data_IF_356838680833
#
_entry.id   IF_356838680833
#
_cell.length_a   1.000
_cell.length_b   1.000
_cell.length_c   1.000
_cell.angle_alpha   90.00
_cell.angle_beta   90.00
_cell.angle_gamma   90.00
#
_symmetry.space_group_name_H-M   'P 1'
#
loop_
_entity.id
_entity.type
_entity.pdbx_description
1 polymer ?
#
# COMPACT_ATOMS: atom_id res chain seq x y z
N UNK A 1 -40.98 -40.51 5.57
CA UNK A 1 -41.37 -39.48 5.24
C UNK A 1 -40.72 -38.71 3.76
N UNK A 2 -40.81 -38.97 2.65
CA UNK A 2 -40.35 -38.21 1.48
C UNK A 2 -41.27 -36.43 1.18
N UNK A 3 -40.40 -35.83 1.17
CA UNK A 3 -41.18 -34.47 1.02
C UNK A 3 -40.49 -34.02 0.17
N UNK A 4 -41.01 -35.08 -1.70
CA UNK A 4 -40.86 -33.82 -2.71
C UNK A 4 -41.05 -32.25 -2.73
N UNK A 5 -40.34 -31.51 -3.18
CA UNK A 5 -40.62 -30.26 -3.35
C UNK A 5 -40.13 -30.37 -4.83
N UNK A 6 -40.48 -30.91 -5.89
CA UNK A 6 -40.46 -30.55 -7.06
C UNK A 6 -40.74 -29.04 -7.07
N UNK A 7 -40.35 -28.06 -7.04
CA UNK A 7 -40.37 -26.62 -7.87
C UNK A 7 -40.01 -26.25 -9.28
N UNK A 8 -40.67 -26.57 -9.94
CA UNK A 8 -40.12 -26.65 -11.75
C UNK A 8 -40.57 -24.93 -11.42
N UNK A 9 -40.06 -23.90 -11.35
CA UNK A 9 -39.93 -22.44 -12.06
C UNK A 9 -38.80 -21.99 -13.07
N UNK A 10 -39.69 -22.52 -14.39
CA UNK A 10 -38.79 -22.06 -15.44
C UNK A 10 -38.08 -20.30 -15.40
N UNK A 11 -37.37 -20.22 -14.70
CA UNK A 11 -36.85 -18.58 -14.80
C UNK A 11 -36.19 -17.94 -16.73
N UNK A 12 -37.09 -18.21 -17.25
CA UNK A 12 -37.09 -17.49 -18.29
C UNK A 12 -36.11 -16.58 -18.82
N UNK A 13 -35.39 -16.54 -19.06
CA UNK A 13 -34.78 -15.30 -19.68
C UNK A 13 -34.39 -13.50 -19.11
N UNK A 14 -33.71 -13.57 -17.82
CA UNK A 14 -32.48 -12.61 -17.81
C UNK A 14 -31.51 -13.20 -17.28
N UNK A 15 -30.43 -13.73 -18.38
CA UNK A 15 -29.12 -14.60 -18.24
C UNK A 15 -27.93 -13.97 -18.74
N UNK A 16 -28.23 -12.26 -19.26
CA UNK A 16 -27.27 -12.24 -19.94
C UNK A 16 -26.58 -10.83 -19.05
N UNK A 17 -28.04 -9.40 -18.74
CA UNK A 17 -27.20 -8.53 -18.31
C UNK A 17 -26.62 -8.56 -16.68
N UNK A 18 -27.73 -9.62 -15.83
CA UNK A 18 -27.26 -9.05 -14.25
C UNK A 18 -26.08 -10.34 -14.01
N UNK A 19 -25.77 -11.12 -14.66
CA UNK A 19 -24.46 -11.81 -14.68
C UNK A 19 -23.49 -11.12 -15.02
N UNK A 20 -23.21 -10.95 -15.78
CA UNK A 20 -22.31 -10.11 -16.38
C UNK A 20 -21.98 -8.72 -15.87
N UNK A 21 -22.97 -8.14 -15.12
CA UNK A 21 -22.55 -6.63 -13.97
C UNK A 21 -22.15 -7.36 -12.77
N UNK A 22 -22.78 -8.76 -12.48
CA UNK A 22 -22.38 -9.11 -10.80
C UNK A 22 -20.46 -9.46 -11.32
N UNK A 23 -20.07 -9.98 -12.38
CA UNK A 23 -18.88 -10.48 -12.56
C UNK A 23 -18.01 -9.49 -12.80
N UNK A 24 -18.53 -8.21 -13.19
CA UNK A 24 -17.59 -6.96 -13.87
C UNK A 24 -17.06 -6.04 -12.47
N UNK A 25 -18.88 -6.25 -11.37
CA UNK A 25 -18.58 -5.89 -10.06
C UNK A 25 -17.61 -6.78 -8.67
N UNK A 26 -17.58 -8.06 -9.17
CA UNK A 26 -16.52 -9.03 -8.69
C UNK A 26 -15.29 -8.22 -8.92
N UNK A 27 -15.02 -8.48 -10.25
CA UNK A 27 -13.51 -7.91 -11.05
C UNK A 27 -12.71 -6.59 -10.65
N UNK A 28 -13.65 -5.68 -10.57
CA UNK A 28 -13.89 -4.25 -10.03
C UNK A 28 -13.39 -4.75 -8.33
N UNK A 29 -13.57 -5.09 -7.37
CA UNK A 29 -13.11 -5.40 -5.97
C UNK A 29 -11.92 -6.09 -6.13
N UNK A 30 -11.53 -6.60 -6.96
CA UNK A 30 -9.94 -7.26 -6.94
C UNK A 30 -8.70 -6.31 -7.12
N UNK A 31 -8.95 -5.42 -7.58
CA UNK A 31 -7.73 -3.77 -7.51
C UNK A 31 -7.12 -3.94 -6.38
N UNK A 32 -6.13 -4.56 -6.27
CA UNK A 32 -5.18 -4.21 -5.06
C UNK A 32 -4.44 -2.58 -4.87
N UNK A 33 -5.78 -2.36 -3.93
CA UNK A 33 -5.34 -0.66 -3.48
C UNK A 33 -4.01 -0.59 -2.77
N UNK A 34 -3.64 0.44 -2.94
CA UNK A 34 -2.28 0.90 -2.28
C UNK A 34 -2.79 0.97 -0.70
N UNK A 35 -2.50 -0.14 -0.13
CA UNK A 35 -2.79 -0.32 1.14
C UNK A 35 -2.35 0.03 2.24
N UNK A 36 -2.41 1.80 2.28
CA UNK A 36 -2.10 2.16 3.90
C UNK A 36 -2.65 2.06 5.21
N UNK A 37 -2.04 1.34 5.87
CA UNK A 37 -2.46 0.37 6.88
C UNK A 37 -2.18 1.29 7.77
N UNK A 38 -3.39 2.02 8.24
CA UNK A 38 -3.69 2.31 9.96
C UNK A 38 -4.26 1.97 10.94
N UNK A 39 -3.81 1.93 12.25
CA UNK A 39 -4.84 1.46 13.34
C UNK A 39 -4.20 2.18 14.96
N UNK A 40 -5.68 2.34 15.49
CA UNK A 40 -5.45 3.07 16.79
C UNK A 40 -5.77 1.83 18.07
N UNK A 41 -5.04 1.84 19.14
CA UNK A 41 -5.19 0.75 19.66
C UNK A 41 -4.56 1.53 21.64
N UNK A 42 -6.15 2.13 21.67
CA UNK A 42 -6.48 2.83 23.09
C UNK A 42 -6.15 2.58 24.14
N UNK A 43 -5.72 0.67 24.46
CA UNK A 43 -5.21 0.51 25.76
C UNK A 43 -3.42 0.22 25.84
N UNK A 44 -3.32 0.73 24.34
CA UNK A 44 -1.70 0.57 24.57
C UNK A 44 -0.61 1.09 25.31
N UNK A 45 0.10 0.98 25.87
CA UNK A 45 1.09 1.88 26.33
C UNK A 45 2.04 2.65 25.44
N UNK A 46 2.66 4.00 25.58
CA UNK A 46 3.05 4.89 24.76
C UNK A 46 4.45 4.35 25.39
N UNK A 47 5.11 3.36 25.07
CA UNK A 47 6.61 2.64 25.24
C UNK A 47 6.76 1.45 24.09
N UNK A 48 8.09 2.02 23.71
CA UNK A 48 8.68 1.27 22.32
C UNK A 48 9.82 1.04 22.86
N UNK A 49 10.80 -0.26 22.66
CA UNK A 49 12.24 -0.38 22.39
C UNK A 49 12.94 0.07 23.94
N UNK A 50 11.98 0.06 25.18
CA UNK A 50 12.82 0.09 26.22
C UNK A 50 12.43 1.56 26.20
N UNK A 51 11.80 2.50 25.26
CA UNK A 51 11.42 4.44 25.17
C UNK A 51 10.06 4.45 26.53
N UNK A 52 9.74 5.40 26.70
CA UNK A 52 8.74 6.11 27.32
C UNK A 52 8.49 7.15 26.54
N UNK A 53 7.09 7.54 25.41
CA UNK A 53 7.05 8.58 25.09
C UNK A 53 5.66 8.96 25.46
N UNK A 54 5.84 10.08 25.50
CA UNK A 54 4.77 11.17 26.36
C UNK A 54 3.83 11.55 25.15
N UNK A 55 2.54 12.50 25.47
CA UNK A 55 1.50 12.72 24.79
C UNK A 55 2.08 13.24 23.48
N UNK A 56 1.59 13.03 22.35
CA UNK A 56 1.80 13.80 21.02
C UNK A 56 3.52 13.60 20.95
N UNK A 57 3.90 12.80 21.15
CA UNK A 57 5.34 12.02 20.40
C UNK A 57 5.32 10.81 19.65
N UNK A 58 6.30 10.91 18.42
CA UNK A 58 5.98 10.13 17.66
C UNK A 58 7.12 9.26 17.42
N UNK A 59 7.35 8.19 16.82
CA UNK A 59 8.23 6.94 16.14
C UNK A 59 8.00 6.36 15.64
N UNK A 60 9.57 5.85 14.70
CA UNK A 60 9.24 4.76 13.55
C UNK A 60 9.72 3.58 14.21
N UNK A 61 8.75 2.45 14.34
CA UNK A 61 9.03 1.42 14.42
C UNK A 61 10.05 0.60 12.96
N UNK A 62 10.79 -0.55 13.64
CA UNK A 62 10.85 -1.25 12.88
C UNK A 62 10.66 -2.09 11.57
N UNK A 63 8.85 -2.41 11.66
CA UNK A 63 8.05 -2.70 10.90
C UNK A 63 7.53 -1.65 9.63
N UNK A 64 8.13 -0.14 9.90
CA UNK A 64 7.80 0.95 8.98
C UNK A 64 6.02 1.51 9.60
N UNK A 65 6.10 1.30 10.58
CA UNK A 65 4.83 2.11 10.93
C UNK A 65 4.96 3.02 12.06
N UNK A 66 4.66 4.14 11.15
CA UNK A 66 4.75 5.47 12.22
C UNK A 66 3.55 5.77 13.25
N UNK A 67 4.31 5.44 14.70
CA UNK A 67 3.54 6.03 15.64
C UNK A 67 2.95 6.97 16.26
N UNK A 68 2.62 7.24 17.15
CA UNK A 68 2.05 8.33 17.95
C UNK A 68 1.01 7.94 19.13
N UNK A 69 1.89 8.64 20.08
CA UNK A 69 1.13 8.79 21.04
C UNK A 69 -0.15 9.76 21.36
N UNK A 70 -1.18 9.33 21.44
CA UNK A 70 -2.72 9.63 21.19
C UNK A 70 -3.60 10.00 22.89
N UNK A 71 -4.48 10.92 23.06
CA UNK A 71 -5.32 11.12 24.49
C UNK A 71 -6.36 10.30 23.81
N UNK A 72 -7.13 9.52 24.91
CA UNK A 72 -6.87 9.48 26.35
C UNK A 72 -6.25 7.95 25.92
N UNK A 73 -4.48 8.25 26.35
CA UNK A 73 -3.45 6.77 26.54
C UNK A 73 -3.98 5.55 24.98
N UNK A 74 -3.65 6.05 24.08
CA UNK A 74 -3.49 5.06 23.18
C UNK A 74 -2.21 5.26 22.30
N UNK A 75 -1.94 4.82 21.31
CA UNK A 75 -1.10 4.56 20.59
C UNK A 75 -1.75 4.53 18.97
N UNK A 76 -1.71 5.36 18.12
CA UNK A 76 -2.16 5.12 16.77
C UNK A 76 -0.98 5.10 15.75
N UNK A 77 -1.07 4.29 15.03
CA UNK A 77 0.07 4.38 13.85
C UNK A 77 -0.13 3.70 12.26
N UNK A 78 0.44 4.21 11.63
CA UNK A 78 0.22 4.39 10.13
C UNK A 78 1.73 3.58 9.52
N UNK A 79 1.49 2.59 8.57
CA UNK A 79 2.03 1.86 7.62
C UNK A 79 2.69 3.22 6.91
N UNK A 80 4.11 3.81 6.43
CA UNK A 80 4.86 4.52 6.05
C UNK A 80 5.66 3.93 4.89
N UNK A 81 5.07 2.34 4.43
CA UNK A 81 6.09 2.10 3.39
C UNK A 81 6.04 2.61 2.41
N UNK A 82 6.56 3.16 1.14
CA UNK A 82 6.71 3.59 0.09
C UNK A 82 6.85 2.42 -0.71
N UNK A 83 6.01 1.85 -1.14
CA UNK A 83 6.02 0.63 -2.25
C UNK A 83 6.27 1.02 -3.70
N UNK A 84 7.21 0.92 -4.85
CA UNK A 84 7.40 1.27 -5.86
C UNK A 84 6.36 0.41 -6.51
N UNK A 85 5.14 0.71 -7.16
CA UNK A 85 3.89 -0.33 -7.86
C UNK A 85 4.60 -0.51 -9.07
N UNK A 86 4.69 0.12 -9.67
CA UNK A 86 4.98 0.42 -11.45
C UNK A 86 6.45 0.58 -11.97
N UNK A 87 7.28 -0.11 -12.20
CA UNK A 87 8.65 -0.45 -12.75
C UNK A 87 9.25 -1.28 -13.47
N UNK A 88 10.22 -0.99 -14.32
CA UNK A 88 10.60 -1.56 -15.62
C UNK A 88 10.73 -3.23 -14.90
N UNK A 89 10.66 -4.37 -16.32
CA UNK A 89 10.77 -5.33 -15.58
C UNK A 89 12.52 -6.12 -15.30
N UNK A 90 13.37 -5.03 -15.25
CA UNK A 90 14.59 -5.15 -15.19
C UNK A 90 15.08 -5.05 -13.62
N UNK A 91 13.76 -4.57 -13.17
CA UNK A 91 14.34 -3.99 -11.70
C UNK A 91 13.94 -4.48 -10.62
N UNK A 92 14.10 -4.69 -9.62
CA UNK A 92 13.44 -4.99 -8.42
C UNK A 92 13.47 -4.01 -7.27
N UNK A 93 12.62 -3.83 -6.34
CA UNK A 93 12.20 -3.26 -5.52
C UNK A 93 13.21 -3.56 -4.38
N UNK A 94 13.79 -3.16 -3.46
CA UNK A 94 14.74 -3.59 -2.33
C UNK A 94 14.76 -2.25 -0.78
N UNK A 95 13.98 -2.64 0.00
CA UNK A 95 14.56 -1.81 1.12
C UNK A 95 15.84 -1.26 1.75
N UNK A 96 15.94 0.00 1.90
CA UNK A 96 17.22 0.11 2.44
C UNK A 96 17.76 -0.52 4.04
N UNK A 97 18.85 -0.56 4.08
CA UNK A 97 19.02 -1.38 5.28
C UNK A 97 18.65 -0.33 6.57
N UNK A 98 18.07 -0.59 7.27
CA UNK A 98 18.02 -0.59 8.52
C UNK A 98 16.91 1.29 8.37
N UNK A 99 16.27 1.35 6.90
CA UNK A 99 15.24 2.67 6.90
C UNK A 99 13.74 1.61 6.15
N UNK A 100 13.05 2.65 6.63
CA UNK A 100 11.64 2.83 5.49
C UNK A 100 11.34 2.81 3.92
N UNK A 101 12.94 3.07 3.70
CA UNK A 101 12.91 3.48 1.97
C UNK A 101 13.12 2.31 1.20
N UNK A 102 12.43 2.54 0.43
CA UNK A 102 12.32 1.13 -0.69
C UNK A 102 12.70 1.52 -2.28
N UNK A 103 14.02 1.27 -2.50
CA UNK A 103 14.69 1.74 -4.07
C UNK A 103 14.40 0.56 -5.14
N UNK A 104 14.34 1.07 -6.29
CA UNK A 104 14.58 0.60 -7.04
C UNK A 104 16.25 0.25 -7.94
N UNK A 105 16.64 -1.53 -7.76
CA UNK A 105 17.36 -2.07 -8.18
C UNK A 105 17.44 -2.86 -9.21
N UNK A 106 18.61 -2.71 -10.14
CA UNK A 106 18.75 -3.93 -11.58
C UNK A 106 18.53 -5.07 -10.94
N UNK A 107 17.85 -6.36 -11.69
CA UNK A 107 17.77 -7.43 -11.31
C UNK A 107 18.99 -8.23 -11.63
N UNK A 108 19.77 -7.58 -12.40
CA UNK A 108 21.32 -8.27 -13.06
C UNK A 108 22.40 -7.52 -12.22
N UNK A 109 22.20 -6.50 -11.25
CA UNK A 109 23.35 -6.33 -10.31
C UNK A 109 22.34 -5.39 -9.59
N UNK A 110 21.95 -5.68 -8.43
CA UNK A 110 21.37 -5.01 -7.30
C UNK A 110 22.10 -3.99 -6.31
N UNK A 111 23.36 -3.92 -6.92
CA UNK A 111 24.40 -2.65 -6.36
C UNK A 111 23.61 -1.26 -7.42
N UNK A 112 23.66 -1.40 -7.71
CA UNK A 112 23.22 -0.55 -9.35
C UNK A 112 21.78 0.15 -9.16
N UNK A 113 21.80 0.94 -9.05
CA UNK A 113 20.17 1.67 -9.13
C UNK A 113 19.71 1.24 -10.44
N UNK A 114 18.64 1.48 -10.60
CA UNK A 114 17.34 0.77 -11.58
C UNK A 114 17.53 2.41 -12.25
N UNK A 115 18.03 2.43 -13.57
CA UNK A 115 17.74 3.23 -14.74
C UNK A 115 16.44 3.54 -14.84
N UNK A 116 15.69 4.66 -14.97
CA UNK A 116 14.64 4.94 -14.94
C UNK A 116 13.97 4.49 -16.55
N UNK A 117 13.23 3.91 -16.78
CA UNK A 117 12.85 4.03 -18.12
C UNK A 117 12.68 5.05 -18.32
N UNK A 118 12.28 5.77 -19.80
CA UNK A 118 12.08 6.93 -20.69
C UNK A 118 10.14 7.27 -19.89
N UNK A 119 9.97 8.31 -20.14
CA UNK A 119 9.02 8.98 -19.16
C UNK A 119 7.78 8.02 -19.88
N UNK A 120 6.71 6.98 -18.99
CA UNK A 120 6.08 6.82 -18.97
C UNK A 120 4.85 7.97 -19.56
N UNK A 121 4.02 7.72 -21.48
CA UNK A 121 3.20 8.34 -21.60
C UNK A 121 2.30 9.11 -21.23
N UNK A 122 1.77 8.49 -20.14
CA UNK A 122 0.12 8.34 -19.13
C UNK A 122 0.29 9.28 -18.00
N UNK A 123 1.81 9.12 -17.54
CA UNK A 123 1.99 9.35 -16.65
C UNK A 123 3.23 10.06 -16.25
N UNK A 124 4.41 10.15 -17.44
CA UNK A 124 5.61 10.97 -17.32
C UNK A 124 6.65 10.13 -16.78
N UNK A 125 7.18 11.46 -16.60
CA UNK A 125 8.90 10.28 -15.23
C UNK A 125 8.43 10.59 -13.92
N UNK A 126 8.69 9.60 -13.28
CA UNK A 126 8.80 9.89 -11.91
C UNK A 126 10.03 10.53 -11.68
N UNK A 127 9.62 11.69 -11.04
CA UNK A 127 10.91 12.39 -10.49
C UNK A 127 11.46 11.58 -9.81
N UNK A 128 12.53 11.51 -10.54
CA UNK A 128 14.17 11.04 -9.73
C UNK A 128 15.17 12.55 -9.54
N UNK A 129 14.89 12.61 -7.92
CA UNK A 129 15.80 13.59 -8.13
C UNK A 129 17.40 13.41 -8.91
N UNK A 130 17.50 14.60 -9.95
CA UNK A 130 19.10 14.48 -10.82
C UNK A 130 20.14 14.94 -9.62
N UNK A 131 20.75 14.32 -9.00
CA UNK A 131 22.01 14.29 -8.10
C UNK A 131 22.52 16.02 -8.56
N UNK A 132 22.59 16.63 -7.71
CA UNK A 132 22.66 18.38 -8.11
C UNK A 132 21.85 19.34 -8.32
N UNK A 133 20.43 19.02 -8.09
CA UNK A 133 19.41 19.92 -8.41
C UNK A 133 19.03 20.64 -7.23
N UNK A 134 18.92 21.48 -7.23
CA UNK A 134 18.31 22.81 -5.95
C UNK A 134 17.25 22.73 -5.75
N UNK A 135 16.72 22.02 -4.18
CA UNK A 135 15.38 22.09 -4.14
C UNK A 135 14.34 23.33 -4.67
N UNK A 136 12.90 22.84 -4.87
CA UNK A 136 12.40 23.55 -5.23
C UNK A 136 11.92 24.40 -4.35
N UNK A 137 12.05 25.57 -4.18
CA UNK A 137 11.08 26.58 -3.64
C UNK A 137 10.20 26.62 -3.32
N UNK A 138 9.29 26.60 -2.60
CA UNK A 138 7.66 26.54 -2.64
C UNK A 138 8.00 28.25 -2.04
N UNK A 139 6.81 29.06 -2.90
CA UNK A 139 6.44 30.12 -2.67
C UNK A 139 5.08 29.95 -2.04
#
# INVERSE_FOLDING_TARGET
MALRMLWSGQAKGILGGWGIICLVMSLLLQHPGVHSKCYFQAQAPCHYEGKYFTLGESWLRKDCFHCTCLHPVGVGCCDTSQHPIDFPAGCEVRQEAGTCHFSLVQKSDPRLPCKGGGPDPEWGSANTPVPGAPAPHSS
#
